data_IF_202120143526
#
_entry.id   IF_202120143526
#
_cell.length_a   1.000
_cell.length_b   1.000
_cell.length_c   1.000
_cell.angle_alpha   90.00
_cell.angle_beta   90.00
_cell.angle_gamma   90.00
#
_symmetry.space_group_name_H-M   'P 1'
#
loop_
_entity.id
_entity.type
_entity.pdbx_description
1 polymer ?
#
# COMPACT_ATOMS: atom_id res chain seq x y z
N UNK A 1 -15.74 11.78 -17.55
CA UNK A 1 -15.48 10.52 -18.40
C UNK A 1 -16.09 10.41 -19.07
N UNK A 2 -17.79 9.73 -18.98
CA UNK A 2 -18.17 9.37 -20.56
C UNK A 2 -19.06 10.76 -21.56
N UNK A 3 -18.73 12.14 -21.72
CA UNK A 3 -19.06 12.80 -22.51
C UNK A 3 -17.37 13.12 -22.92
N UNK A 4 -16.47 13.59 -22.27
CA UNK A 4 -14.78 13.51 -22.72
C UNK A 4 -14.23 12.27 -23.97
N UNK A 5 -14.81 11.21 -23.48
CA UNK A 5 -14.43 10.17 -24.42
C UNK A 5 -15.54 10.50 -25.26
N UNK A 6 -16.69 10.78 -25.49
CA UNK A 6 -17.20 10.72 -26.81
C UNK A 6 -17.00 11.80 -27.64
N UNK A 7 -16.20 13.03 -26.87
CA UNK A 7 -15.61 13.79 -27.71
C UNK A 7 -14.36 14.10 -28.03
N UNK A 8 -14.10 12.63 -27.88
CA UNK A 8 -12.21 12.11 -28.23
C UNK A 8 -11.19 12.78 -27.48
N UNK A 9 -11.44 13.13 -26.27
CA UNK A 9 -10.66 13.78 -25.51
C UNK A 9 -10.02 12.86 -24.81
N UNK A 10 -8.71 13.26 -24.02
CA UNK A 10 -7.61 12.12 -23.52
C UNK A 10 -8.04 12.25 -21.75
N UNK A 11 -9.20 11.49 -20.93
CA UNK A 11 -9.47 11.36 -19.89
C UNK A 11 -8.49 11.10 -18.94
N UNK A 12 -7.66 11.78 -18.40
CA UNK A 12 -6.98 10.97 -17.35
C UNK A 12 -6.87 11.46 -15.48
N UNK A 13 -7.55 10.68 -15.15
CA UNK A 13 -7.42 10.47 -13.49
C UNK A 13 -6.44 9.71 -12.93
N UNK A 14 -5.57 9.49 -13.55
CA UNK A 14 -4.33 8.89 -12.64
C UNK A 14 -4.10 9.34 -11.63
N UNK A 15 -3.59 10.68 -11.24
CA UNK A 15 -2.89 10.77 -10.16
C UNK A 15 -4.26 11.13 -9.13
N UNK A 16 -5.35 11.15 -9.26
CA UNK A 16 -6.32 11.58 -8.54
C UNK A 16 -6.38 10.00 -7.90
N UNK A 17 -6.21 8.76 -8.85
CA UNK A 17 -6.28 7.29 -8.71
C UNK A 17 -5.50 7.01 -7.70
N UNK A 18 -4.38 7.43 -8.14
CA UNK A 18 -3.33 7.14 -7.23
C UNK A 18 -3.59 7.87 -5.54
N UNK A 19 -3.34 9.11 -5.61
CA UNK A 19 -3.74 9.65 -4.54
C UNK A 19 -5.12 9.57 -3.62
N UNK A 20 -5.66 8.77 -4.19
CA UNK A 20 -6.99 8.14 -3.62
C UNK A 20 -6.36 6.57 -2.68
N UNK A 21 -5.89 6.14 -3.40
CA UNK A 21 -5.07 4.55 -3.27
C UNK A 21 -4.10 5.32 -1.82
N UNK A 22 -2.87 5.98 -2.19
CA UNK A 22 -2.07 6.55 -1.29
C UNK A 22 -2.91 7.17 0.38
N UNK A 23 -4.36 7.44 -0.04
CA UNK A 23 -4.75 7.79 1.16
C UNK A 23 -5.35 6.66 1.97
N UNK A 24 -5.49 5.33 1.83
CA UNK A 24 -5.79 4.35 2.31
C UNK A 24 -4.40 3.90 2.72
N UNK A 25 -3.32 3.71 1.92
CA UNK A 25 -2.13 3.55 2.75
C UNK A 25 -1.72 4.39 3.77
N UNK A 26 -2.09 5.67 3.89
CA UNK A 26 -1.44 6.34 4.85
C UNK A 26 -2.49 6.15 5.96
N UNK A 27 -3.32 5.83 5.69
CA UNK A 27 -4.96 5.43 6.97
C UNK A 27 -3.98 4.40 7.60
N UNK A 28 -3.85 3.04 7.16
CA UNK A 28 -2.97 2.33 7.56
C UNK A 28 -2.43 2.26 8.66
N UNK A 29 -1.03 2.93 7.77
CA UNK A 29 0.32 3.27 8.58
C UNK A 29 0.07 3.97 9.92
N UNK A 30 -1.00 5.05 9.87
CA UNK A 30 -1.29 5.45 11.29
C UNK A 30 -2.13 4.88 11.97
N UNK A 31 -2.94 4.01 11.78
CA UNK A 31 -3.09 3.29 12.50
C UNK A 31 -2.69 2.39 13.14
N UNK A 32 -1.53 1.49 12.71
CA UNK A 32 -1.27 0.33 12.89
C UNK A 32 0.29 1.11 13.78
N UNK A 33 0.80 2.38 13.19
CA UNK A 33 2.22 2.64 14.30
C UNK A 33 1.20 3.37 15.57
N UNK A 34 0.01 4.06 15.26
CA UNK A 34 -0.65 4.78 16.58
C UNK A 34 0.16 6.40 16.52
N UNK A 35 0.77 6.81 15.07
CA UNK A 35 1.59 7.82 15.22
C UNK A 35 0.85 8.52 14.39
N UNK A 36 1.17 10.32 14.30
CA UNK A 36 1.04 10.98 13.22
C UNK A 36 2.00 10.56 12.37
N UNK A 37 1.63 10.19 10.84
CA UNK A 37 2.48 10.44 9.87
C UNK A 37 1.62 11.84 9.01
N UNK A 38 2.92 11.90 7.99
CA UNK A 38 2.80 12.94 7.43
C UNK A 38 2.63 12.90 5.72
N UNK A 39 1.84 13.02 5.17
CA UNK A 39 1.96 12.29 3.42
C UNK A 39 3.03 12.68 2.71
N UNK A 40 3.43 13.65 3.13
CA UNK A 40 4.81 14.04 2.24
C UNK A 40 6.12 12.75 2.84
N UNK A 41 5.71 12.45 3.83
CA UNK A 41 7.30 11.75 4.15
C UNK A 41 6.72 10.44 4.45
N UNK A 42 6.15 10.11 4.06
CA UNK A 42 5.18 8.49 3.65
C UNK A 42 5.80 8.44 2.46
N UNK A 43 4.80 9.64 1.67
CA UNK A 43 5.26 9.49 0.10
C UNK A 43 6.69 9.11 -0.18
N UNK A 44 7.76 9.69 0.81
CA UNK A 44 8.98 9.61 0.17
C UNK A 44 9.62 8.64 0.96
N UNK A 45 9.55 8.32 1.80
CA UNK A 45 10.72 7.58 2.47
C UNK A 45 9.50 5.67 2.97
N UNK A 46 8.20 5.70 2.23
CA UNK A 46 7.26 4.72 2.89
C UNK A 46 8.15 3.49 2.00
N UNK A 47 7.62 2.24 2.67
CA UNK A 47 8.21 1.08 2.05
C UNK A 47 7.58 0.61 0.57
N UNK A 48 8.07 0.08 -0.02
CA UNK A 48 7.25 -1.11 -1.38
C UNK A 48 6.69 -2.25 -0.51
N UNK A 49 5.00 -2.19 -0.76
CA UNK A 49 4.53 -3.26 -0.24
C UNK A 49 4.90 -4.49 -0.95
N UNK A 50 5.04 -4.64 -2.50
CA UNK A 50 5.21 -5.73 -3.16
C UNK A 50 6.42 -5.65 -3.86
N UNK A 51 7.36 -5.78 -2.97
CA UNK A 51 9.25 -5.90 -3.47
C UNK A 51 9.08 -6.86 -4.91
N UNK A 52 9.65 -6.94 -6.07
CA UNK A 52 9.76 -7.36 -7.10
C UNK A 52 8.03 -8.41 -7.41
N UNK A 53 7.14 -7.34 -7.71
CA UNK A 53 6.03 -7.76 -7.98
C UNK A 53 6.07 -8.36 -10.14
N UNK A 54 6.70 -7.97 -10.71
CA UNK A 54 6.49 -8.51 -12.05
C UNK A 54 7.19 -10.15 -11.69
N UNK A 55 7.91 -10.67 -11.38
CA UNK A 55 8.59 -11.93 -10.22
C UNK A 55 7.68 -12.99 -10.20
N UNK A 56 6.21 -12.44 -9.42
CA UNK A 56 5.27 -13.33 -8.78
C UNK A 56 4.47 -14.51 -9.97
N UNK A 57 4.66 -15.26 -9.00
CA UNK A 57 3.98 -16.62 -9.70
C UNK A 57 3.08 -17.21 -9.03
N UNK A 58 2.30 -18.10 -9.48
CA UNK A 58 0.92 -18.99 -9.04
C UNK A 58 1.69 -19.53 -7.65
N UNK A 59 3.24 -20.00 -7.83
CA UNK A 59 4.20 -20.87 -7.47
C UNK A 59 4.95 -19.84 -6.36
N UNK A 60 5.12 -18.51 -6.27
CA UNK A 60 5.72 -17.91 -5.31
C UNK A 60 5.09 -18.34 -4.04
N UNK A 61 5.69 -18.23 -2.73
CA UNK A 61 5.41 -18.19 -1.76
C UNK A 61 4.85 -16.81 -1.08
N UNK A 62 3.46 -16.73 -0.35
CA UNK A 62 3.02 -15.80 0.21
C UNK A 62 3.72 -14.71 1.09
N UNK A 63 3.68 -13.36 1.51
CA UNK A 63 4.58 -12.59 2.23
C UNK A 63 4.80 -13.11 3.47
N UNK A 64 3.53 -13.62 3.88
CA UNK A 64 3.55 -14.11 5.43
C UNK A 64 2.93 -15.29 5.66
N UNK A 65 4.12 -16.46 6.01
CA UNK A 65 3.40 -17.96 6.45
C UNK A 65 3.69 -18.37 7.82
N UNK A 66 3.10 -19.14 8.33
CA UNK A 66 2.89 -19.91 9.49
C UNK A 66 4.69 -20.36 10.05
N UNK A 67 4.46 -19.83 11.49
CA UNK A 67 5.86 -20.56 12.03
C UNK A 67 5.98 -21.56 12.28
N UNK A 68 7.20 -22.29 13.00
CA UNK A 68 7.05 -23.46 13.19
C UNK A 68 6.05 -24.10 14.29
N UNK A 69 5.12 -23.43 15.35
CA UNK A 69 4.15 -23.90 15.35
C UNK A 69 2.69 -23.98 14.93
N UNK A 70 2.95 -23.36 13.74
CA UNK A 70 1.84 -23.45 12.68
C UNK A 70 0.88 -22.17 12.96
N UNK A 71 1.59 -21.09 13.96
CA UNK A 71 0.64 -20.00 14.13
C UNK A 71 1.21 -18.31 12.97
N UNK A 72 0.04 -17.94 12.76
CA UNK A 72 0.73 -16.31 12.08
C UNK A 72 1.02 -15.61 12.90
N UNK A 73 1.90 -14.98 12.68
CA UNK A 73 2.41 -13.40 13.04
C UNK A 73 1.00 -12.68 13.72
N UNK A 74 0.98 -12.28 14.99
CA UNK A 74 -0.23 -11.17 15.71
C UNK A 74 0.40 -9.93 15.16
N UNK A 75 -0.36 -8.90 14.96
CA UNK A 75 0.03 -7.64 14.64
C UNK A 75 0.23 -7.23 16.62
N UNK A 76 1.08 -6.48 16.40
CA UNK A 76 0.95 -6.13 18.09
C UNK A 76 0.82 -4.20 18.02
N UNK A 77 -0.33 -3.72 18.10
CA UNK A 77 0.44 -2.09 18.29
C UNK A 77 1.21 -1.57 19.06
N UNK A 78 1.63 -0.05 18.03
CA UNK A 78 2.51 0.44 18.43
C UNK A 78 4.20 -0.33 18.26
N UNK A 79 4.36 -1.47 17.61
CA UNK A 79 5.16 -1.64 17.58
C UNK A 79 6.07 -2.12 15.73
N UNK A 80 4.65 -1.27 15.07
CA UNK A 80 4.82 -0.85 13.64
C UNK A 80 5.69 0.45 13.28
N UNK A 81 6.24 0.52 12.24
CA UNK A 81 7.14 1.31 12.15
C UNK A 81 6.61 1.53 10.72
N UNK A 82 5.77 2.72 10.32
CA UNK A 82 5.67 3.50 9.05
C UNK A 82 6.41 3.74 7.80
N UNK A 83 8.01 3.63 8.16
CA UNK A 83 8.93 3.98 7.32
C UNK A 83 10.08 2.89 7.42
N UNK A 84 9.65 2.02 8.09
CA UNK A 84 10.44 0.82 8.32
C UNK A 84 10.87 0.27 6.89
#
# INVERSE_FOLDING_TARGET
>A
LIEALMRGEIYNEGDYGAMSTFTAILGREACYSGKVVRADALMAKGRDYCPGVDGYTLKSPPPTVPGADGRYPVPVPGRYSPYA
#
